data_IF_632775020110
#
_entry.id   IF_632775020110
#
_cell.length_a   1.000
_cell.length_b   1.000
_cell.length_c   1.000
_cell.angle_alpha   90.00
_cell.angle_beta   90.00
_cell.angle_gamma   90.00
#
_symmetry.space_group_name_H-M   'P 1'
#
loop_
_entity.id
_entity.type
_entity.pdbx_description
1 polymer ?
#
# COMPACT_ATOMS: atom_id res chain seq x y z
N UNK A 1 46.54 -7.05 -57.36
CA UNK A 1 46.13 -7.45 -55.64
C UNK A 1 44.65 -6.44 -55.73
N UNK A 2 44.14 -8.01 -54.71
CA UNK A 2 43.08 -8.17 -54.22
C UNK A 2 42.80 -7.40 -52.88
N UNK A 3 41.55 -6.43 -52.96
CA UNK A 3 41.00 -5.13 -52.07
C UNK A 3 40.05 -6.39 -50.96
N UNK A 4 40.17 -6.84 -49.91
CA UNK A 4 39.44 -7.42 -48.75
C UNK A 4 38.92 -6.60 -48.31
N UNK A 5 37.18 -6.28 -47.90
CA UNK A 5 36.78 -5.43 -47.53
C UNK A 5 36.46 -6.37 -46.02
N UNK A 6 36.79 -5.78 -45.30
CA UNK A 6 36.37 -6.80 -43.83
C UNK A 6 35.01 -6.06 -43.41
N UNK A 7 33.48 -6.65 -43.56
CA UNK A 7 32.41 -6.26 -42.71
C UNK A 7 32.28 -6.87 -41.09
N UNK A 8 32.30 -5.50 -40.92
CA UNK A 8 32.45 -5.92 -38.93
C UNK A 8 30.66 -5.42 -38.50
N UNK A 9 30.22 -6.91 -38.27
CA UNK A 9 28.83 -7.40 -38.16
C UNK A 9 29.14 -7.18 -36.58
N UNK A 10 27.89 -5.67 -36.33
CA UNK A 10 27.93 -5.13 -34.77
C UNK A 10 26.86 -5.99 -34.78
N UNK A 11 26.74 -7.14 -33.84
CA UNK A 11 25.89 -7.77 -32.92
C UNK A 11 25.34 -6.81 -31.55
N UNK A 12 24.16 -6.19 -31.97
CA UNK A 12 22.96 -5.59 -31.36
C UNK A 12 22.39 -6.72 -30.44
N UNK A 13 23.48 -6.80 -28.81
CA UNK A 13 22.25 -7.81 -27.68
C UNK A 13 21.23 -6.80 -27.20
N UNK A 14 19.90 -7.00 -28.14
CA UNK A 14 18.93 -6.79 -27.54
C UNK A 14 19.06 -7.57 -26.20
N UNK A 15 18.64 -6.86 -25.67
CA UNK A 15 18.77 -7.04 -24.07
C UNK A 15 16.98 -7.39 -23.73
N UNK A 16 16.56 -8.31 -24.18
CA UNK A 16 15.13 -8.77 -23.62
C UNK A 16 14.94 -8.77 -22.39
N UNK A 17 14.62 -7.19 -21.94
CA UNK A 17 13.77 -7.51 -20.71
C UNK A 17 12.36 -8.57 -20.40
N UNK A 18 13.06 -9.87 -20.62
CA UNK A 18 12.23 -10.54 -19.42
C UNK A 18 11.23 -10.21 -18.41
N UNK A 19 10.23 -9.71 -19.08
CA UNK A 19 9.09 -9.46 -17.78
C UNK A 19 8.81 -10.10 -17.16
N UNK A 20 9.22 -9.09 -15.61
CA UNK A 20 9.20 -10.32 -14.39
C UNK A 20 7.73 -9.51 -13.73
N UNK A 21 7.26 -10.63 -12.84
CA UNK A 21 5.92 -10.25 -12.78
C UNK A 21 6.27 -10.70 -11.38
N UNK A 22 6.59 -9.67 -9.98
CA UNK A 22 7.46 -9.41 -8.47
C UNK A 22 6.26 -10.26 -8.18
N UNK A 23 6.48 -11.56 -6.81
CA UNK A 23 5.95 -11.95 -6.03
C UNK A 23 6.52 -11.44 -4.93
N UNK A 24 5.67 -10.89 -3.82
CA UNK A 24 6.22 -10.59 -2.28
C UNK A 24 5.52 -11.33 -1.98
N UNK A 25 5.83 -12.17 -0.66
CA UNK A 25 5.26 -13.18 0.07
C UNK A 25 5.24 -11.51 1.35
N UNK A 26 4.24 -11.60 1.95
CA UNK A 26 4.22 -10.90 3.22
C UNK A 26 3.88 -11.53 4.52
N UNK A 27 4.78 -11.89 5.66
CA UNK A 27 4.25 -12.83 7.14
C UNK A 27 4.04 -11.55 8.10
N UNK A 28 2.91 -12.33 8.82
CA UNK A 28 2.31 -11.21 9.65
C UNK A 28 2.24 -12.55 10.89
N UNK A 29 2.11 -11.90 11.85
CA UNK A 29 1.96 -12.51 13.28
C UNK A 29 0.11 -13.33 13.13
N UNK A 30 -0.41 -13.49 11.84
CA UNK A 30 -1.71 -14.00 11.96
C UNK A 30 -1.62 -15.10 10.38
N UNK A 31 -0.92 -14.86 10.00
CA UNK A 31 -0.31 -15.67 8.56
C UNK A 31 0.19 -14.78 7.18
N UNK A 32 0.07 -15.41 6.63
CA UNK A 32 1.09 -15.46 5.38
C UNK A 32 0.06 -15.22 4.10
N UNK A 33 0.36 -14.27 3.47
CA UNK A 33 -0.18 -13.86 2.12
C UNK A 33 0.85 -13.38 0.97
N UNK A 34 0.65 -13.28 -0.19
CA UNK A 34 1.54 -12.87 -1.55
C UNK A 34 0.73 -12.15 -2.47
N UNK A 35 1.63 -11.21 -2.64
CA UNK A 35 1.05 -9.98 -3.36
C UNK A 35 1.66 -10.33 -4.91
N UNK A 36 0.74 -10.59 -5.75
CA UNK A 36 1.14 -10.76 -6.85
C UNK A 36 1.30 -8.86 -7.72
N UNK A 37 2.77 -8.27 -8.19
CA UNK A 37 2.51 -7.25 -8.47
C UNK A 37 3.15 -7.09 -10.07
N UNK A 38 1.94 -5.46 -10.34
CA UNK A 38 1.97 -5.03 -11.69
C UNK A 38 2.93 -4.45 -12.45
N UNK A 39 4.06 -4.89 -11.96
CA UNK A 39 5.60 -4.18 -11.88
C UNK A 39 5.95 -3.67 -13.54
N UNK A 40 5.31 -4.01 -14.78
CA UNK A 40 4.82 -3.00 -15.97
C UNK A 40 4.01 -2.41 -16.55
N UNK A 41 2.95 -2.21 -15.84
CA UNK A 41 1.96 -0.83 -16.16
C UNK A 41 1.51 -0.22 -14.71
N UNK A 42 2.40 -0.57 -14.04
CA UNK A 42 2.59 0.48 -12.89
C UNK A 42 3.88 0.43 -11.69
N UNK A 43 4.97 0.68 -12.88
CA UNK A 43 6.37 0.32 -12.70
C UNK A 43 6.88 1.35 -11.58
N UNK A 44 6.43 2.74 -11.94
CA UNK A 44 6.76 3.60 -10.71
C UNK A 44 6.41 3.22 -9.32
N UNK A 45 5.37 2.90 -8.68
CA UNK A 45 4.84 2.21 -7.98
C UNK A 45 5.37 1.16 -7.21
N UNK A 46 5.27 0.86 -8.18
CA UNK A 46 6.18 -1.05 -7.63
C UNK A 46 7.32 -0.78 -7.42
N UNK A 47 8.31 0.19 -7.93
CA UNK A 47 9.71 0.81 -8.25
C UNK A 47 9.86 0.79 -6.12
N UNK A 48 9.18 1.58 -6.31
CA UNK A 48 8.80 2.28 -4.78
C UNK A 48 8.69 1.62 -3.72
N UNK A 49 7.79 0.73 -3.64
CA UNK A 49 7.20 -0.51 -2.85
C UNK A 49 8.21 -1.21 -2.50
N UNK A 50 8.59 -2.52 -3.46
CA UNK A 50 10.02 -2.61 -3.51
C UNK A 50 11.14 -2.28 -3.13
N UNK A 51 11.64 -0.66 -2.85
CA UNK A 51 12.27 0.02 -2.21
C UNK A 51 12.23 -0.32 -0.94
N UNK A 52 10.93 -0.10 -0.26
CA UNK A 52 11.18 -0.02 1.44
C UNK A 52 10.84 -1.67 1.79
N UNK A 53 10.60 -2.55 0.81
CA UNK A 53 10.62 -3.96 0.76
C UNK A 53 12.02 -4.59 0.93
N UNK A 54 12.74 -3.90 -0.17
CA UNK A 54 14.50 -4.27 -0.30
C UNK A 54 15.52 -3.87 0.92
N UNK A 55 14.75 -2.76 1.55
CA UNK A 55 15.69 -1.91 2.84
C UNK A 55 15.06 -2.29 3.93
N UNK A 56 13.48 -3.20 4.15
CA UNK A 56 13.10 -3.67 5.67
C UNK A 56 12.46 -2.98 6.29
N UNK A 57 11.84 -1.77 5.59
CA UNK A 57 11.30 -0.74 6.30
C UNK A 57 9.50 -1.06 6.58
N UNK A 58 9.46 -2.09 6.06
CA UNK A 58 7.89 -3.01 6.27
C UNK A 58 8.18 -3.50 7.21
N UNK A 59 9.31 -3.97 8.20
CA UNK A 59 9.77 -4.76 9.20
C UNK A 59 9.26 -4.57 10.48
N UNK A 60 8.12 -4.90 11.13
CA UNK A 60 8.17 -4.40 12.40
C UNK A 60 6.46 -3.57 12.14
N UNK A 61 6.16 -3.23 11.24
CA UNK A 61 5.15 -2.18 10.68
C UNK A 61 3.73 -2.97 10.90
N UNK A 62 2.97 -2.08 11.58
CA UNK A 62 1.75 -2.81 12.36
C UNK A 62 0.61 -2.32 10.99
N UNK A 63 -0.52 -2.87 11.24
CA UNK A 63 -1.79 -2.62 10.68
C UNK A 63 -2.38 -2.07 11.28
N UNK A 64 -2.12 -0.65 11.01
CA UNK A 64 -2.66 0.65 11.68
C UNK A 64 -4.55 1.17 11.89
N UNK A 65 -4.55 0.32 10.26
CA UNK A 65 -6.03 0.64 10.29
C UNK A 65 -7.12 -0.71 9.81
N UNK A 66 -8.29 -0.60 9.94
CA UNK A 66 -8.83 -1.96 8.87
C UNK A 66 -10.64 -1.43 9.01
N UNK A 67 -11.34 -1.24 8.17
CA UNK A 67 -12.38 -0.89 7.92
C UNK A 67 -13.36 -2.09 7.24
N UNK A 68 -14.42 -3.34 7.66
CA UNK A 68 -14.56 -3.75 7.29
C UNK A 68 -15.82 -3.27 5.73
N UNK A 69 -15.49 -4.19 4.81
CA UNK A 69 -15.91 -4.04 3.47
C UNK A 69 -15.19 -2.96 3.34
N UNK A 70 -14.35 -2.11 3.28
CA UNK A 70 -13.46 -1.06 2.76
C UNK A 70 -12.13 -1.27 2.53
N UNK A 71 -11.43 -1.80 3.69
CA UNK A 71 -9.83 -1.97 3.53
C UNK A 71 -8.83 -1.94 4.47
N UNK A 72 -8.32 -2.85 4.46
CA UNK A 72 -6.78 -2.72 5.91
C UNK A 72 -5.61 -2.11 4.85
N UNK A 73 -4.74 -1.29 6.33
CA UNK A 73 -4.25 -0.40 5.62
C UNK A 73 -2.77 -0.38 6.95
N UNK A 74 -1.76 -0.93 6.08
CA UNK A 74 -0.46 -0.65 6.99
C UNK A 74 0.81 0.22 6.09
N UNK A 75 1.71 -0.05 6.34
CA UNK A 75 3.30 -0.26 5.95
C UNK A 75 3.95 1.76 6.52
N UNK A 76 3.34 2.30 7.45
CA UNK A 76 2.90 3.90 7.48
C UNK A 76 4.04 3.78 9.27
N UNK A 77 3.96 3.21 10.05
CA UNK A 77 3.64 2.99 11.33
C UNK A 77 4.12 1.81 11.81
N UNK A 78 5.24 1.59 13.19
CA UNK A 78 5.51 0.62 14.16
C UNK A 78 4.68 1.07 15.25
N UNK A 79 4.98 0.21 15.90
CA UNK A 79 4.21 0.22 17.59
C UNK A 79 5.64 0.12 18.68
N UNK A 80 5.97 1.70 19.34
CA UNK A 80 7.20 1.29 20.48
C UNK A 80 6.70 1.59 21.95
N UNK A 81 6.34 0.56 22.28
CA UNK A 81 5.44 0.40 23.91
C UNK A 81 4.45 1.21 24.01
N UNK A 82 4.41 2.75 23.62
CA UNK A 82 2.78 3.41 23.74
C UNK A 82 2.50 3.80 22.62
N UNK A 83 1.46 4.70 22.89
CA UNK A 83 0.73 5.45 21.42
C UNK A 83 0.79 6.95 21.60
N UNK A 84 1.10 7.85 20.62
CA UNK A 84 1.06 7.30 19.05
C UNK A 84 1.55 6.77 18.39
N UNK A 85 1.31 5.74 17.97
CA UNK A 85 2.34 4.90 16.86
C UNK A 85 3.47 5.77 16.08
N UNK A 86 4.83 5.45 15.89
CA UNK A 86 5.80 5.89 15.26
C UNK A 86 5.50 5.89 13.89
N UNK A 87 5.90 7.33 13.25
CA UNK A 87 5.75 6.81 11.92
C UNK A 87 7.31 6.45 10.93
N UNK A 88 6.95 5.72 10.42
CA UNK A 88 7.99 5.02 9.55
C UNK A 88 8.61 6.20 8.40
N UNK A 89 10.24 6.28 8.77
CA UNK A 89 10.90 6.98 7.83
C UNK A 89 10.37 7.04 6.13
N UNK A 90 9.58 8.29 5.72
CA UNK A 90 9.58 8.13 3.94
C UNK A 90 10.71 8.69 3.53
N UNK A 91 10.44 7.78 1.73
CA UNK A 91 11.32 8.04 0.63
C UNK A 91 10.46 9.47 -0.09
N UNK A 92 10.83 9.98 -1.55
CA UNK A 92 10.02 11.12 -1.78
C UNK A 92 8.79 10.65 -2.46
N UNK A 93 7.84 11.55 -2.61
CA UNK A 93 6.22 11.02 -2.89
C UNK A 93 6.84 10.51 -4.77
N UNK A 94 5.69 9.56 -5.00
CA UNK A 94 5.78 9.02 -6.19
C UNK A 94 4.65 10.03 -7.13
N UNK A 95 4.87 10.22 -8.00
CA UNK A 95 3.43 9.93 -9.35
C UNK A 95 2.64 9.31 -9.23
N UNK A 96 1.22 9.60 -9.52
CA UNK A 96 -0.18 8.42 -9.33
C UNK A 96 -0.27 7.40 -11.14
N UNK A 97 0.15 6.16 -10.84
CA UNK A 97 -0.04 5.46 -11.75
C UNK A 97 -1.66 4.85 -11.96
N UNK A 98 -2.50 5.63 -11.88
CA UNK A 98 -4.37 5.03 -11.46
C UNK A 98 -4.99 4.07 -12.61
N UNK A 99 -4.14 3.42 -13.34
CA UNK A 99 -4.29 2.44 -14.40
C UNK A 99 -5.48 1.13 -14.04
N UNK A 100 -5.52 0.69 -12.94
CA UNK A 100 -6.21 -0.90 -12.46
C UNK A 100 -7.29 -0.31 -11.98
N UNK A 101 -8.65 -0.94 -11.37
CA UNK A 101 -9.54 -0.54 -10.45
C UNK A 101 -9.46 -1.26 -9.19
N UNK A 102 -10.22 -0.02 -8.26
CA UNK A 102 -9.38 -0.91 -6.93
C UNK A 102 -10.70 -1.70 -6.59
N UNK A 103 -10.94 -2.81 -7.09
CA UNK A 103 -11.66 -4.21 -6.65
C UNK A 103 -11.41 -4.84 -5.60
N UNK A 104 -11.73 -5.82 -5.08
CA UNK A 104 -11.42 -7.12 -4.18
C UNK A 104 -10.37 -7.04 -4.29
N UNK A 105 -9.55 -7.73 -3.68
CA UNK A 105 -8.00 -8.38 -3.55
C UNK A 105 -7.06 -7.78 -4.36
N UNK A 106 -7.17 -6.43 -4.82
CA UNK A 106 -6.16 -5.51 -5.27
C UNK A 106 -5.68 -4.58 -3.97
N UNK A 107 -4.37 -4.63 -3.81
CA UNK A 107 -3.23 -3.70 -3.63
C UNK A 107 -3.18 -2.54 -3.82
N UNK A 108 -3.42 -1.40 -3.43
CA UNK A 108 -3.00 0.27 -4.18
C UNK A 108 -2.38 0.92 -2.90
N UNK A 109 -1.39 2.28 -3.51
CA UNK A 109 -1.23 3.19 -2.42
C UNK A 109 -2.10 4.43 -1.73
N UNK A 110 -1.48 4.45 -0.75
CA UNK A 110 -2.37 5.46 0.54
C UNK A 110 -1.54 6.68 -0.40
N UNK A 111 -2.97 7.85 -0.20
CA UNK A 111 -2.51 9.13 -0.78
C UNK A 111 -3.14 10.25 0.67
N UNK A 112 -2.42 11.39 0.37
CA UNK A 112 -3.08 12.58 1.36
C UNK A 112 -3.94 13.45 0.05
N UNK A 113 -5.73 13.38 0.87
CA UNK A 113 -6.41 13.91 0.26
C UNK A 113 -5.95 15.07 -0.47
N UNK A 114 -6.75 15.42 -1.71
CA UNK A 114 -6.47 16.36 -2.41
C UNK A 114 -5.27 16.75 -3.26
N UNK A 115 -4.52 15.62 -2.81
CA UNK A 115 -2.78 15.66 -3.54
C UNK A 115 -2.13 14.01 -4.04
N UNK A 116 -3.45 14.06 -5.64
CA UNK A 116 -2.59 13.21 -6.31
C UNK A 116 -1.55 12.24 -6.10
N UNK A 117 -0.43 12.42 -6.57
CA UNK A 117 0.91 12.33 -6.23
C UNK A 117 1.89 12.46 -4.64
N UNK A 118 1.05 11.92 -4.13
CA UNK A 118 1.49 12.17 -2.61
C UNK A 118 1.99 10.77 -1.87
N UNK A 119 1.76 9.90 -2.22
CA UNK A 119 2.13 8.58 -2.20
C UNK A 119 3.50 8.30 -1.88
N UNK A 120 3.86 7.66 -0.87
CA UNK A 120 5.14 7.35 0.15
C UNK A 120 5.21 6.19 0.65
N UNK A 121 5.01 5.66 1.73
CA UNK A 121 5.30 4.13 2.29
C UNK A 121 3.37 3.39 2.07
N UNK A 122 2.74 4.29 2.61
CA UNK A 122 1.64 3.43 3.32
C UNK A 122 0.72 3.06 2.01
N UNK A 123 0.32 1.35 2.16
CA UNK A 123 -0.59 0.99 1.16
C UNK A 123 -1.85 0.56 1.93
N UNK A 124 -2.62 0.24 0.88
CA UNK A 124 -4.05 -0.56 1.33
C UNK A 124 -4.46 -1.86 0.73
N UNK A 125 -4.91 -2.75 1.11
CA UNK A 125 -5.94 -4.06 0.17
C UNK A 125 -7.27 -3.97 0.44
N UNK A 126 -7.88 -4.23 -0.57
CA UNK A 126 -9.45 -3.67 -1.62
C UNK A 126 -9.98 -5.04 -0.29
N UNK A 127 -11.11 -4.40 0.59
CA UNK A 127 -11.87 -5.66 0.88
C UNK A 127 -13.18 -6.05 -0.12
N UNK A 128 -13.54 -5.15 -0.84
CA UNK A 128 -14.70 -4.92 -1.69
C UNK A 128 -14.17 -4.41 -3.02
N UNK A 129 -15.32 -4.00 -3.91
CA UNK A 129 -15.47 -3.42 -5.25
C UNK A 129 -15.67 -1.70 -4.13
N UNK A 130 -14.48 -0.90 -4.45
CA UNK A 130 -14.26 -0.14 -3.99
C UNK A 130 -14.09 1.41 -5.25
N UNK A 131 -14.51 0.75 -6.78
CA UNK A 131 -14.09 1.13 -7.90
C UNK A 131 -15.47 3.02 -7.61
N UNK A 132 -16.51 2.82 -8.04
CA UNK A 132 -17.45 3.35 -8.59
C UNK A 132 -18.51 3.58 -7.48
N UNK A 133 -19.11 3.15 -6.61
CA UNK A 133 -19.45 2.92 -5.13
C UNK A 133 -19.48 3.63 -4.32
N UNK A 134 -19.90 4.03 -3.32
CA UNK A 134 -18.95 5.06 -2.34
C UNK A 134 -17.96 3.77 -1.79
N UNK A 135 -16.60 4.72 -1.87
CA UNK A 135 -15.97 5.35 -1.30
C UNK A 135 -15.58 6.34 -3.21
N UNK A 136 -15.58 5.37 -4.26
CA UNK A 136 -15.17 5.95 -5.39
C UNK A 136 -13.18 6.28 -5.64
N UNK A 137 -12.99 5.11 -4.82
CA UNK A 137 -11.61 5.30 -5.27
C UNK A 137 -10.65 5.16 -6.64
N UNK A 138 -11.93 4.98 -7.65
CA UNK A 138 -11.26 4.95 -9.07
C UNK A 138 -11.23 6.64 -9.98
N UNK A 139 -11.86 7.38 -9.01
CA UNK A 139 -12.07 8.68 -9.57
C UNK A 139 -11.45 9.72 -8.82
N UNK A 140 -11.99 9.63 -7.38
CA UNK A 140 -11.58 10.38 -6.31
C UNK A 140 -10.05 10.36 -6.05
N UNK A 141 -9.66 12.21 -5.53
CA UNK A 141 -8.07 12.15 -5.41
C UNK A 141 -7.42 11.98 -6.67
N UNK A 142 -8.01 11.89 -8.07
CA UNK A 142 -7.40 11.39 -9.20
C UNK A 142 -6.71 9.53 -9.54
N UNK A 143 -7.97 8.85 -8.68
CA UNK A 143 -7.76 7.45 -8.47
C UNK A 143 -6.31 7.21 -7.52
N UNK A 144 -6.98 6.36 -7.32
CA UNK A 144 -5.37 5.49 -6.36
C UNK A 144 -5.02 4.04 -7.12
N UNK A 145 -3.87 4.23 -7.14
CA UNK A 145 -3.00 3.69 -7.89
C UNK A 145 -2.96 2.15 -7.32
N UNK A 146 -3.67 1.17 -7.74
CA UNK A 146 -3.84 -0.26 -7.47
C UNK A 146 -2.13 -1.01 -8.09
N UNK A 147 -1.28 -1.40 -7.40
CA UNK A 147 -0.28 -2.16 -8.14
C UNK A 147 0.00 -3.25 -7.89
N UNK A 148 -0.87 -3.83 -7.52
CA UNK A 148 -0.67 -6.03 -7.96
C UNK A 148 -2.44 -6.35 -6.65
N UNK A 149 -2.12 -7.76 -7.04
CA UNK A 149 -3.17 -8.38 -6.43
C UNK A 149 -2.67 -9.47 -5.51
N UNK A 150 -4.03 -9.74 -4.46
CA UNK A 150 -3.42 -11.03 -3.91
C UNK A 150 -4.54 -11.83 -4.05
N UNK A 151 -3.71 -13.36 -3.99
CA UNK A 151 -4.93 -14.87 -4.40
C UNK A 151 -5.19 -14.78 -3.22
N UNK A 152 -6.37 -16.02 -3.48
CA UNK A 152 -7.57 -16.40 -2.53
C UNK A 152 -7.26 -16.43 -1.06
N UNK A 153 -6.18 -17.49 -1.31
CA UNK A 153 -5.58 -17.78 -0.11
C UNK A 153 -5.09 -16.80 0.89
N UNK A 154 -4.22 -16.05 0.47
CA UNK A 154 -4.03 -14.76 1.13
C UNK A 154 -4.90 -13.88 1.25
N UNK A 155 -6.24 -13.61 0.39
CA UNK A 155 -7.53 -12.91 0.96
C UNK A 155 -8.03 -13.81 2.65
N UNK A 156 -7.99 -15.05 2.82
CA UNK A 156 -8.38 -15.50 3.79
C UNK A 156 -7.87 -15.27 5.42
N UNK A 157 -6.49 -14.66 5.28
CA UNK A 157 -5.57 -14.02 5.76
C UNK A 157 -6.10 -12.45 6.14
N UNK A 158 -6.63 -11.38 5.08
CA UNK A 158 -6.85 -10.86 4.68
C UNK A 158 -8.30 -10.33 5.61
N UNK A 159 -9.27 -11.32 5.46
CA UNK A 159 -10.32 -11.32 5.84
C UNK A 159 -10.29 -11.49 7.34
N UNK A 160 -9.25 -12.51 7.88
CA UNK A 160 -8.92 -12.76 9.09
C UNK A 160 -8.74 -11.28 9.93
N UNK A 161 -7.56 -10.82 9.70
CA UNK A 161 -7.13 -9.36 9.91
C UNK A 161 -8.56 -8.68 9.89
N UNK A 162 -9.21 -8.13 8.62
CA UNK A 162 -10.77 -7.47 8.98
C UNK A 162 -11.48 -7.77 9.75
N UNK A 163 -11.71 -8.83 10.15
CA UNK A 163 -12.51 -9.53 11.44
C UNK A 163 -12.61 -9.13 12.60
N UNK A 164 -10.96 -8.47 12.91
CA UNK A 164 -10.56 -8.38 14.44
C UNK A 164 -11.53 -7.25 15.00
N UNK A 165 -11.75 -7.35 16.66
CA UNK A 165 -12.23 -6.17 16.53
C UNK A 165 -11.42 -4.61 16.95
N UNK A 166 -11.92 -3.58 16.38
CA UNK A 166 -11.64 -2.65 16.69
C UNK A 166 -11.67 -1.40 17.70
N UNK A 167 -10.86 -0.93 18.39
CA UNK A 167 -10.89 0.08 19.37
C UNK A 167 -10.51 1.52 18.85
N UNK A 168 -11.31 2.21 19.59
CA UNK A 168 -11.02 4.09 19.18
C UNK A 168 -10.07 4.36 20.19
N UNK A 169 -9.07 4.90 19.98
CA UNK A 169 -7.86 5.41 21.42
C UNK A 169 -7.90 7.19 20.71
N UNK A 170 -8.06 7.73 21.95
CA UNK A 170 -7.58 9.33 21.35
C UNK A 170 -6.31 9.65 20.75
N UNK A 171 -6.23 10.23 19.60
CA UNK A 171 -5.26 11.03 18.89
C UNK A 171 -4.91 9.71 17.87
N UNK A 172 -5.31 8.69 17.71
CA UNK A 172 -4.46 7.56 16.98
C UNK A 172 -5.90 7.23 16.06
N UNK A 173 -7.25 6.91 16.93
CA UNK A 173 -8.15 6.39 16.22
C UNK A 173 -8.20 5.30 16.32
N UNK A 174 -9.19 4.35 15.50
CA UNK A 174 -9.75 2.67 15.37
C UNK A 174 -8.35 1.97 14.77
N UNK A 175 -8.26 1.27 15.77
CA UNK A 175 -7.52 0.05 15.67
C UNK A 175 -7.26 -1.07 16.15
N UNK A 176 -7.42 -2.18 14.22
CA UNK A 176 -7.51 -3.62 14.90
C UNK A 176 -6.55 -4.15 15.92
N UNK A 177 -7.05 -4.93 16.83
CA UNK A 177 -6.14 -5.34 17.43
C UNK A 177 -6.93 -6.69 18.22
N UNK A 178 -5.85 -7.64 18.15
CA UNK A 178 -6.03 -9.14 18.66
C UNK A 178 -5.29 -9.41 20.36
N UNK A 179 -6.18 -9.81 21.34
CA UNK A 179 -6.24 -10.33 22.21
C UNK A 179 -6.32 -9.33 23.21
N UNK A 180 -7.21 -8.77 22.82
CA UNK A 180 -7.53 -6.93 23.65
C UNK A 180 -8.99 -6.88 23.61
N UNK A 181 -9.56 -6.84 24.44
CA UNK A 181 -10.67 -6.56 24.68
C UNK A 181 -11.67 -5.46 25.15
N UNK A 182 -13.05 -5.01 25.00
CA UNK A 182 -13.63 -3.98 25.67
C UNK A 182 -13.21 -3.67 27.04
N UNK A 183 -13.57 -4.84 28.08
CA UNK A 183 -12.90 -4.36 29.40
C UNK A 183 -11.47 -4.07 29.63
N UNK A 184 -10.22 -4.81 28.81
CA UNK A 184 -9.05 -4.09 28.78
C UNK A 184 -9.00 -2.75 28.50
N UNK A 185 -10.01 -2.26 27.42
CA UNK A 185 -9.83 -0.76 27.19
C UNK A 185 -10.41 0.07 28.50
N UNK A 186 -11.88 0.03 28.33
CA UNK A 186 -12.17 0.47 30.05
C UNK A 186 -11.68 0.63 30.81
N UNK A 187 -10.65 -0.49 31.12
CA UNK A 187 -9.54 -0.66 32.11
C UNK A 187 -8.39 -0.08 32.26
N UNK A 188 -8.20 0.60 30.85
CA UNK A 188 -6.69 1.57 30.77
C UNK A 188 -5.58 0.86 30.61
N UNK A 189 -5.84 -0.62 30.20
CA UNK A 189 -4.77 -1.80 30.49
C UNK A 189 -3.69 -0.78 29.20
N UNK A 190 -2.23 -1.16 29.48
CA UNK A 190 -1.57 -0.71 28.43
C UNK A 190 -1.68 -1.87 27.23
N UNK A 191 -1.42 -1.35 26.16
CA UNK A 191 -1.31 -2.32 24.87
C UNK A 191 -0.08 -2.64 25.05
N UNK A 192 0.38 -3.72 24.43
CA UNK A 192 1.22 -4.53 24.07
C UNK A 192 1.58 -5.02 22.79
N UNK A 193 2.87 -5.21 22.20
CA UNK A 193 3.45 -5.75 21.04
C UNK A 193 2.57 -6.87 20.14
N UNK A 194 2.13 -7.84 21.07
CA UNK A 194 1.53 -8.69 20.94
C UNK A 194 -0.20 -8.68 20.66
N UNK A 195 -0.49 -7.48 20.75
CA UNK A 195 -1.94 -7.05 20.55
C UNK A 195 -1.96 -6.12 18.97
N UNK A 196 -1.29 -6.17 18.16
CA UNK A 196 -1.20 -5.75 17.21
C UNK A 196 -1.10 -6.89 16.21
N UNK A 197 -1.73 -6.63 15.03
CA UNK A 197 -0.94 -7.25 13.71
C UNK A 197 0.38 -6.57 13.11
N UNK A 198 1.44 -7.44 13.08
CA UNK A 198 3.03 -6.92 12.77
C UNK A 198 2.95 -7.81 11.54
N UNK A 199 3.23 -6.75 11.15
CA UNK A 199 3.84 -7.55 9.07
C UNK A 199 5.62 -7.83 10.06
N UNK A 200 6.34 -8.91 10.30
CA UNK A 200 7.53 -9.71 10.54
C UNK A 200 8.57 -9.34 10.08
N UNK A 201 7.76 -10.28 8.53
CA UNK A 201 8.78 -10.02 7.21
C UNK A 201 8.03 -9.49 5.89
N UNK A 202 8.59 -8.74 4.80
CA UNK A 202 7.86 -8.72 3.54
C UNK A 202 9.50 -8.85 2.47
N UNK A 203 9.37 -10.41 1.85
CA UNK A 203 10.07 -10.51 1.45
C UNK A 203 9.66 -11.28 -0.51
N UNK A 204 10.71 -10.50 -1.45
CA UNK A 204 10.21 -11.11 -2.54
C UNK A 204 10.90 -12.80 -2.94
N UNK A 205 9.69 -13.95 -3.35
CA UNK A 205 10.04 -15.28 -3.55
C UNK A 205 9.42 -15.39 -5.00
N UNK A 206 9.44 -14.83 -5.39
CA UNK A 206 9.18 -15.18 -7.16
C UNK A 206 9.37 -13.90 -7.54
N UNK A 207 10.32 -14.28 -8.75
CA UNK A 207 10.78 -12.73 -10.33
C UNK A 207 11.10 -13.35 -11.14
N UNK A 208 9.63 -14.32 -11.97
CA UNK A 208 9.38 -14.79 -13.17
C UNK A 208 8.39 -14.40 -14.22
N UNK A 209 8.39 -14.35 -15.32
CA UNK A 209 7.80 -14.00 -16.38
C UNK A 209 5.95 -14.39 -16.07
N UNK A 210 6.00 -15.06 -15.15
CA UNK A 210 4.88 -16.32 -15.50
C UNK A 210 3.66 -16.26 -14.88
N UNK A 211 3.81 -15.07 -13.49
CA UNK A 211 3.32 -15.12 -12.10
C UNK A 211 1.99 -14.16 -12.27
N UNK A 212 2.39 -13.20 -13.27
CA UNK A 212 1.27 -12.23 -13.29
C UNK A 212 0.40 -12.81 -14.98
N UNK A 213 0.83 -13.23 -15.99
CA UNK A 213 0.24 -13.72 -16.98
C UNK A 213 -1.47 -14.30 -16.80
N UNK A 214 -1.23 -15.06 -15.13
CA UNK A 214 -2.90 -15.49 -15.62
C UNK A 214 -3.69 -14.32 -14.35
N UNK A 215 -2.97 -13.00 -14.13
CA UNK A 215 -4.24 -12.20 -13.81
C UNK A 215 -4.54 -11.34 -14.83
N UNK A 216 -6.10 -10.80 -14.60
CA UNK A 216 -6.83 -10.26 -15.51
C UNK A 216 -7.30 -9.19 -14.52
N UNK A 217 -6.59 -8.28 -14.33
CA UNK A 217 -7.05 -6.76 -13.68
C UNK A 217 -7.61 -5.73 -13.81
N UNK A 218 -9.10 -5.26 -13.39
CA UNK A 218 -9.82 -4.86 -14.04
C UNK A 218 -9.56 -3.26 -14.03
N UNK A 219 -9.80 -2.84 -15.46
CA UNK A 219 -9.26 -1.95 -16.06
C UNK A 219 -9.99 -0.44 -14.90
N UNK A 220 -9.57 0.67 -14.52
CA UNK A 220 -9.93 2.07 -14.31
C UNK A 220 -10.37 2.72 -15.41
N UNK A 221 -11.63 2.57 -15.64
CA UNK A 221 -12.45 3.76 -16.88
C UNK A 221 -12.33 4.66 -16.33
N UNK A 222 -12.86 5.35 -15.17
CA UNK A 222 -13.27 6.75 -14.13
C UNK A 222 -12.26 7.78 -15.55
N UNK A 223 -12.98 8.68 -15.92
CA UNK A 223 -12.47 10.09 -16.66
C UNK A 223 -11.41 10.47 -15.94
N UNK A 224 -10.62 10.73 -15.99
CA UNK A 224 -10.02 11.95 -15.05
C UNK A 224 -9.87 13.23 -15.92
N UNK A 225 -11.30 13.84 -14.94
CA UNK A 225 -11.86 15.12 -14.88
C UNK A 225 -10.66 15.91 -14.42
N UNK A 226 -10.37 16.25 -15.80
CA UNK A 226 -9.00 17.73 -15.52
C UNK A 226 -9.98 18.63 -15.79
N UNK A 227 -11.38 19.05 -15.37
CA UNK A 227 -11.82 20.38 -15.24
C UNK A 227 -11.87 21.08 -13.55
N UNK A 228 -11.21 22.20 -13.81
CA UNK A 228 -11.03 22.44 -12.40
C UNK A 228 -12.68 23.00 -12.43
N UNK A 229 -13.71 22.80 -11.71
CA UNK A 229 -14.36 23.27 -11.17
C UNK A 229 -14.49 23.43 -10.32
N UNK A 230 -15.32 24.82 -9.67
CA UNK A 230 -15.19 25.44 -8.00
C UNK A 230 -15.82 24.94 -7.01
N UNK A 231 -15.07 24.65 -6.02
CA UNK A 231 -15.66 24.66 -4.80
C UNK A 231 -16.72 24.92 -4.26
N UNK A 232 -17.92 23.66 -4.09
CA UNK A 232 -19.19 23.38 -3.78
C UNK A 232 -18.87 23.07 -2.10
N UNK A 233 -19.21 23.49 -1.13
CA UNK A 233 -18.98 23.33 0.61
C UNK A 233 -20.26 22.73 0.80
N UNK A 234 -20.38 21.49 0.97
CA UNK A 234 -21.44 20.23 1.18
C UNK A 234 -20.58 19.02 1.03
N UNK A 235 -20.79 18.67 2.66
CA UNK A 235 -20.12 17.35 2.94
C UNK A 235 -19.16 16.98 3.51
N UNK A 236 -18.12 17.76 3.80
CA UNK A 236 -16.58 17.28 3.90
C UNK A 236 -16.34 16.77 5.38
N UNK A 237 -17.36 15.89 5.65
CA UNK A 237 -17.78 15.12 7.15
C UNK A 237 -16.76 13.85 7.48
N UNK A 238 -16.46 13.00 5.93
CA UNK A 238 -16.63 11.31 6.84
C UNK A 238 -15.22 10.98 5.99
N UNK A 239 -14.24 11.35 4.86
CA UNK A 239 -13.06 10.89 4.10
C UNK A 239 -12.01 11.61 4.35
N UNK A 240 -11.87 11.81 4.97
CA UNK A 240 -10.15 12.35 5.47
C UNK A 240 -9.64 10.59 5.80
N UNK A 241 -8.66 10.31 4.55
CA UNK A 241 -8.02 9.15 5.21
C UNK A 241 -7.53 10.09 6.57
N UNK A 242 -7.77 9.88 7.71
CA UNK A 242 -7.23 10.63 8.87
C UNK A 242 -5.55 10.44 9.45
N UNK A 243 -5.03 11.39 8.96
CA UNK A 243 -3.79 11.59 9.34
C UNK A 243 -3.25 11.87 11.16
N UNK A 244 -3.06 10.98 11.24
CA UNK A 244 -2.01 11.01 12.66
C UNK A 244 -0.52 11.22 12.07
N UNK A 245 -0.48 12.28 12.74
CA UNK A 245 0.77 12.79 12.85
C UNK A 245 2.09 13.01 12.34
N UNK A 246 2.43 13.53 11.08
CA UNK A 246 3.56 14.50 10.37
C UNK A 246 4.30 15.20 12.24
N UNK A 247 4.80 14.77 12.89
CA UNK A 247 5.97 15.29 13.77
C UNK A 247 7.04 15.92 13.17
N UNK A 248 7.23 17.37 13.08
CA UNK A 248 7.92 18.31 12.51
C UNK A 248 9.24 18.21 13.87
N UNK A 249 10.18 17.57 13.58
CA UNK A 249 11.56 18.01 14.43
C UNK A 249 12.03 19.03 14.44
N UNK A 250 11.54 19.84 14.66
CA UNK A 250 12.45 21.15 14.89
C UNK A 250 13.58 20.96 15.70
N UNK A 251 14.71 20.74 15.00
CA UNK A 251 16.28 20.67 15.42
C UNK A 251 16.30 21.96 16.68
N UNK A 252 16.50 21.87 17.97
CA UNK A 252 17.45 22.71 18.45
C UNK A 252 18.35 22.93 17.66
N UNK A 253 18.74 24.41 17.67
CA UNK A 253 20.39 25.02 17.19
C UNK A 253 20.78 25.74 19.23
N UNK A 254 21.63 24.35 19.34
CA UNK A 254 22.43 25.42 20.57
C UNK A 254 23.07 26.64 20.35
N UNK A 255 23.41 27.76 20.78
CA UNK A 255 24.36 28.35 20.74
C UNK A 255 24.38 28.82 22.46
#
# INVERSE_FOLDING_TARGET
>A
MKTTIKTLMAVALLSSSLAQATVVEVTTNLGKFEINLFDQTTPVTVQNFLGYVNSGRYDGTVIHRSVPGFVVQGGGFVFVQQLPLTAVATNAAIINEPKWSNVRATIAMAKLGGNPNSATNQWFINLADNSSGGPKLDSQNGGFTVFGQINAQGMEVIDAIAGLPRFNFPSVGDLPLQNYTAADRDDNKALVASNFITIESMVVVDARADSAASLNPVPNNASNGNTAAPISAGSLGWLSLLLSLVVVSRRKRTL
#
